data_IF_598542412200
#
_entry.id   IF_598542412200
#
_cell.length_a   1.000
_cell.length_b   1.000
_cell.length_c   1.000
_cell.angle_alpha   90.00
_cell.angle_beta   90.00
_cell.angle_gamma   90.00
#
_symmetry.space_group_name_H-M   'P 1'
#
loop_
_entity.id
_entity.type
_entity.pdbx_description
1 polymer ?
#
# COMPACT_ATOMS: atom_id res chain seq x y z
N UNK A 1 -6.64 26.61 17.24
CA UNK A 1 -6.18 26.26 16.53
C UNK A 1 -4.99 27.20 15.72
N UNK A 2 -3.97 26.19 15.77
CA UNK A 2 -3.14 26.64 15.22
C UNK A 2 -2.67 26.65 13.95
N UNK A 3 -2.05 27.82 13.62
CA UNK A 3 -1.89 27.84 11.79
C UNK A 3 -1.11 27.09 10.97
N UNK A 4 -1.24 26.66 9.71
CA UNK A 4 -0.12 25.57 9.43
C UNK A 4 1.40 26.18 9.33
N UNK A 5 1.81 24.91 9.13
CA UNK A 5 3.29 25.33 9.43
C UNK A 5 3.86 25.91 8.53
N UNK A 6 4.87 26.82 8.60
CA UNK A 6 5.28 27.74 7.57
C UNK A 6 6.66 27.69 7.10
N UNK A 7 7.07 27.49 6.36
CA UNK A 7 8.48 27.06 5.96
C UNK A 7 9.15 28.06 4.58
N UNK A 8 10.31 28.43 4.70
CA UNK A 8 10.93 29.18 3.68
C UNK A 8 11.42 28.69 2.84
N UNK A 9 11.35 28.80 2.02
CA UNK A 9 12.62 28.13 1.01
C UNK A 9 14.25 28.03 1.31
N UNK A 10 14.41 28.70 2.23
CA UNK A 10 15.98 28.31 2.79
C UNK A 10 15.77 27.18 3.50
N UNK A 11 15.28 27.22 4.31
CA UNK A 11 14.49 26.21 5.14
C UNK A 11 14.47 24.53 4.69
N UNK A 12 13.09 24.71 3.74
CA UNK A 12 13.90 23.42 3.05
C UNK A 12 14.42 23.34 2.08
N UNK A 13 15.17 24.04 1.50
CA UNK A 13 16.60 23.56 0.69
C UNK A 13 17.77 23.01 1.32
N UNK A 14 17.84 23.56 3.04
CA UNK A 14 19.16 23.35 3.76
C UNK A 14 18.96 21.89 4.60
N UNK A 15 16.99 21.61 4.61
CA UNK A 15 16.43 20.54 5.24
C UNK A 15 16.49 18.85 4.28
N UNK A 16 16.29 19.12 3.13
CA UNK A 16 16.27 18.03 1.81
C UNK A 16 17.66 18.18 0.90
N UNK A 17 18.51 18.92 1.49
CA UNK A 17 19.75 19.20 0.75
C UNK A 17 19.24 19.11 -0.90
N UNK A 18 18.56 20.22 -1.57
CA UNK A 18 18.29 21.01 -2.39
C UNK A 18 18.58 21.99 -2.91
N UNK A 19 19.12 22.42 -4.13
CA UNK A 19 19.49 23.62 -4.36
C UNK A 19 18.37 24.64 -4.75
N UNK A 20 18.49 25.88 -4.27
CA UNK A 20 17.26 26.91 -4.27
C UNK A 20 17.81 27.84 -5.11
N UNK A 21 16.30 28.41 -5.63
CA UNK A 21 16.44 29.36 -6.76
C UNK A 21 15.00 30.52 -6.35
N UNK A 22 15.69 32.02 -6.62
CA UNK A 22 15.09 32.99 -5.68
C UNK A 22 14.94 33.28 -4.43
N UNK A 23 13.88 33.98 -3.97
CA UNK A 23 14.34 34.69 -2.86
C UNK A 23 14.30 33.70 -1.74
N UNK A 24 15.39 33.68 -0.74
CA UNK A 24 15.55 33.01 0.18
C UNK A 24 14.48 33.10 1.37
N UNK A 25 13.72 34.18 1.49
CA UNK A 25 12.84 34.35 2.45
C UNK A 25 11.44 34.10 2.02
N UNK A 26 11.05 33.82 0.86
CA UNK A 26 9.81 33.02 -0.11
C UNK A 26 9.19 31.67 1.31
N UNK A 27 8.14 32.26 1.13
CA UNK A 27 7.49 31.09 2.50
C UNK A 27 6.42 30.62 1.91
N UNK A 28 5.84 29.31 2.18
CA UNK A 28 4.91 28.68 2.45
C UNK A 28 3.85 27.75 3.85
N UNK A 29 3.02 27.48 3.31
CA UNK A 29 1.79 27.04 4.40
C UNK A 29 1.35 25.63 4.15
N UNK A 30 1.17 25.42 3.07
CA UNK A 30 0.60 24.19 2.18
C UNK A 30 1.11 24.18 0.59
N UNK A 31 0.31 23.39 0.64
CA UNK A 31 0.26 22.26 -1.00
C UNK A 31 -0.74 22.36 -1.94
N UNK A 32 -0.78 22.85 -3.21
CA UNK A 32 -1.47 23.10 -4.10
C UNK A 32 -1.43 22.14 -5.80
N UNK A 33 -1.86 22.03 -6.43
CA UNK A 33 -1.73 21.52 -8.02
C UNK A 33 -0.61 22.51 -8.42
N UNK A 34 0.00 22.23 -9.81
CA UNK A 34 0.51 23.07 -10.69
C UNK A 34 -0.30 24.28 -10.59
N UNK A 35 -1.11 24.04 -11.36
CA UNK A 35 -2.26 25.08 -11.94
C UNK A 35 -2.75 25.98 -11.01
N UNK A 36 -3.40 25.39 -10.13
CA UNK A 36 -3.61 26.05 -8.80
C UNK A 36 -3.33 26.52 -7.75
N UNK A 37 -2.40 26.37 -7.37
CA UNK A 37 -1.89 26.89 -6.29
C UNK A 37 -0.91 28.41 -6.39
N UNK A 38 -1.62 29.10 -4.93
CA UNK A 38 -1.46 30.09 -4.56
C UNK A 38 0.13 30.33 -4.38
N UNK A 39 0.52 31.72 -4.06
CA UNK A 39 1.85 32.21 -3.79
C UNK A 39 2.27 31.89 -1.86
N UNK A 40 1.14 31.61 -1.78
CA UNK A 40 1.41 30.99 -0.02
C UNK A 40 1.60 29.33 -0.33
N UNK A 41 1.42 28.98 -1.26
CA UNK A 41 1.53 27.12 -2.14
C UNK A 41 2.87 26.52 -2.45
N UNK A 42 3.09 25.52 -2.02
CA UNK A 42 4.39 24.55 -2.41
C UNK A 42 3.33 23.80 -3.40
N UNK A 43 4.48 23.53 -5.07
CA UNK A 43 4.02 22.29 -5.84
C UNK A 43 5.23 21.78 -6.16
N UNK A 44 4.66 20.90 -7.72
CA UNK A 44 6.17 19.54 -8.42
C UNK A 44 5.57 20.00 -9.75
N UNK A 45 6.67 19.90 -10.17
CA UNK A 45 6.45 19.78 -11.93
C UNK A 45 7.71 17.97 -11.95
N UNK A 46 6.75 17.16 -11.88
CA UNK A 46 7.55 15.53 -12.65
C UNK A 46 7.11 15.17 -13.79
N UNK A 47 6.18 15.67 -14.32
CA UNK A 47 5.57 15.12 -16.10
C UNK A 47 6.17 16.61 -16.75
N UNK A 48 6.60 15.68 -17.80
CA UNK A 48 6.98 17.05 -19.06
C UNK A 48 5.37 17.67 -19.78
N UNK A 49 4.34 17.02 -19.60
CA UNK A 49 3.26 17.10 -20.37
C UNK A 49 2.38 18.53 -19.44
N UNK A 50 3.01 18.40 -18.19
CA UNK A 50 2.27 19.58 -17.70
C UNK A 50 3.11 21.00 -17.60
N UNK A 51 4.63 20.96 -18.69
CA UNK A 51 6.07 21.93 -18.21
C UNK A 51 5.01 23.41 -19.03
N UNK A 52 4.06 23.15 -19.90
CA UNK A 52 3.25 24.37 -19.87
C UNK A 52 2.66 25.01 -19.12
N UNK A 53 2.19 24.65 -18.19
CA UNK A 53 1.46 25.25 -16.51
C UNK A 53 2.60 25.77 -15.65
N UNK A 54 4.10 25.39 -15.89
CA UNK A 54 5.09 25.91 -14.77
C UNK A 54 5.06 27.36 -15.11
N UNK A 55 5.06 28.29 -16.32
CA UNK A 55 5.50 29.86 -16.80
C UNK A 55 4.27 30.30 -16.08
N UNK A 56 2.91 29.86 -16.06
CA UNK A 56 2.08 29.84 -15.88
C UNK A 56 1.40 30.41 -14.29
N UNK A 57 2.35 29.30 -12.99
CA UNK A 57 2.21 29.07 -11.69
C UNK A 57 2.44 29.92 -11.11
N UNK A 58 1.38 30.40 -10.00
CA UNK A 58 1.06 31.05 -9.16
C UNK A 58 1.88 30.56 -7.60
N UNK A 59 2.25 29.41 -7.95
CA UNK A 59 2.66 28.45 -6.50
C UNK A 59 3.93 29.74 -6.02
N UNK A 60 4.28 29.39 -4.37
CA UNK A 60 5.55 30.47 -4.35
C UNK A 60 6.80 29.90 -4.12
N UNK A 61 6.75 28.23 -3.88
CA UNK A 61 7.62 27.45 -4.24
C UNK A 61 7.52 26.16 -5.26
N UNK A 62 8.35 26.02 -6.67
CA UNK A 62 8.11 24.58 -7.27
C UNK A 62 9.15 23.76 -7.02
N UNK A 63 8.96 22.40 -6.38
CA UNK A 63 9.87 21.80 -6.96
C UNK A 63 9.84 20.90 -8.55
N UNK A 64 11.29 21.16 -9.12
CA UNK A 64 11.88 20.87 -10.71
C UNK A 64 12.60 20.36 -10.74
N UNK A 65 12.94 19.94 -11.94
CA UNK A 65 14.44 19.22 -12.34
C UNK A 65 15.35 20.09 -13.18
N UNK A 66 16.37 20.16 -13.54
CA UNK A 66 17.22 21.74 -13.27
C UNK A 66 17.07 21.72 -15.20
N UNK A 67 16.79 20.88 -15.99
CA UNK A 67 16.43 21.16 -17.03
C UNK A 67 14.87 22.02 -17.11
N UNK A 68 13.87 22.32 -16.26
CA UNK A 68 12.77 22.73 -16.10
C UNK A 68 13.17 24.35 -15.41
N UNK A 69 14.24 24.48 -14.78
CA UNK A 69 14.54 25.85 -14.01
C UNK A 69 14.30 27.24 -15.07
N UNK A 70 14.73 27.43 -16.25
CA UNK A 70 14.85 28.59 -16.98
C UNK A 70 13.55 28.84 -17.44
N UNK A 71 12.61 27.64 -17.33
CA UNK A 71 11.10 28.13 -17.24
C UNK A 71 10.08 28.92 -16.16
N UNK A 72 10.93 28.35 -15.57
CA UNK A 72 10.43 29.11 -13.95
C UNK A 72 10.46 30.82 -13.72
N UNK A 73 9.37 31.51 -13.91
CA UNK A 73 9.57 33.02 -13.09
C UNK A 73 9.51 32.57 -11.70
N UNK A 74 9.99 32.63 -10.40
CA UNK A 74 9.95 32.74 -9.43
C UNK A 74 10.89 31.69 -8.54
N UNK A 75 10.56 31.31 -7.27
CA UNK A 75 11.03 30.57 -6.62
C UNK A 75 11.21 29.21 -6.75
N UNK A 76 12.31 28.09 -7.11
CA UNK A 76 12.04 27.10 -6.64
C UNK A 76 13.00 26.09 -6.11
N UNK A 77 13.27 24.56 -6.14
CA UNK A 77 13.98 23.85 -5.21
C UNK A 77 14.28 22.99 -6.38
N UNK A 78 15.27 22.55 -6.87
CA UNK A 78 15.51 21.65 -7.87
C UNK A 78 16.10 20.15 -7.34
N UNK A 79 15.41 19.50 -7.88
CA UNK A 79 15.90 17.98 -7.41
C UNK A 79 15.87 17.13 -8.34
N UNK A 80 17.04 15.87 -8.62
CA UNK A 80 17.24 14.99 -9.27
C UNK A 80 16.03 14.27 -9.60
N UNK A 81 15.07 14.33 -8.17
CA UNK A 81 13.91 13.50 -8.62
C UNK A 81 12.50 14.32 -7.99
N UNK A 82 11.84 14.68 -8.99
CA UNK A 82 11.07 16.28 -8.60
C UNK A 82 10.08 15.54 -7.66
N UNK A 83 9.37 14.53 -7.66
CA UNK A 83 8.52 14.04 -7.10
C UNK A 83 8.72 13.32 -5.89
N UNK A 84 9.75 12.73 -5.80
CA UNK A 84 10.44 12.32 -4.20
C UNK A 84 10.65 13.43 -3.14
N UNK A 85 10.96 14.52 -4.13
CA UNK A 85 11.33 15.72 -2.76
C UNK A 85 10.18 16.34 -2.90
N UNK A 86 8.86 16.44 -3.55
CA UNK A 86 8.21 16.70 -3.53
C UNK A 86 7.02 15.87 -2.20
N UNK A 87 7.11 14.68 -2.16
CA UNK A 87 6.41 13.31 -1.60
C UNK A 87 6.94 13.57 0.18
N UNK A 88 8.45 14.25 -0.20
CA UNK A 88 9.00 14.77 1.69
C UNK A 88 8.76 15.41 2.33
N UNK A 89 8.27 16.60 1.47
CA UNK A 89 8.45 18.15 1.66
C UNK A 89 7.01 18.21 1.95
N UNK A 90 5.76 17.46 1.18
CA UNK A 90 4.69 17.35 1.74
C UNK A 90 4.09 16.72 2.69
N UNK A 91 4.91 15.96 3.00
CA UNK A 91 4.66 14.91 4.45
C UNK A 91 5.00 16.55 5.56
N UNK A 92 5.63 17.57 5.75
CA UNK A 92 6.06 18.34 6.54
C UNK A 92 4.50 19.44 6.79
N UNK A 93 3.25 19.58 5.90
CA UNK A 93 1.66 19.76 5.49
C UNK A 93 0.61 18.58 6.46
N UNK A 94 0.95 17.41 6.42
CA UNK A 94 0.23 16.46 6.57
C UNK A 94 -0.12 16.79 8.15
N UNK A 95 -1.97 16.99 8.50
CA UNK A 95 -1.98 17.17 9.75
C UNK A 95 -2.84 16.18 10.19
N UNK A 96 -2.29 15.32 10.98
CA UNK A 96 -2.40 14.26 12.25
C UNK A 96 -3.73 14.98 13.31
N UNK A 97 -4.60 14.76 13.52
CA UNK A 97 -5.32 15.11 14.70
C UNK A 97 -4.49 14.03 15.72
N UNK A 98 -4.96 15.30 16.95
CA UNK A 98 -4.41 15.09 17.83
C UNK A 98 -4.85 14.11 19.00
N UNK A 99 -3.75 12.94 19.46
CA UNK A 99 -4.13 11.79 19.71
C UNK A 99 -3.73 12.12 21.51
N UNK A 100 -4.42 11.95 22.86
CA UNK A 100 -4.07 12.21 23.79
C UNK A 100 -3.34 11.28 24.18
N UNK A 101 -2.34 11.21 25.03
CA UNK A 101 -1.58 10.14 25.69
C UNK A 101 -2.08 10.04 26.50
N UNK A 102 -1.95 8.14 26.39
CA UNK A 102 -2.49 7.47 27.83
C UNK A 102 -4.21 6.82 27.39
N UNK A 103 -4.94 6.33 27.96
CA UNK A 103 -5.89 5.19 27.75
C UNK A 103 -6.75 6.14 28.01
N UNK A 104 -7.94 6.17 26.99
CA UNK A 104 -9.32 6.89 26.93
C UNK A 104 -9.84 6.43 28.07
N UNK A 105 -11.30 6.77 29.14
CA UNK A 105 -11.95 6.44 29.90
C UNK A 105 -12.86 5.74 29.45
N UNK A 106 -13.20 5.52 27.97
CA UNK A 106 -14.41 4.88 27.78
C UNK A 106 -13.94 2.79 26.66
N UNK A 107 -12.17 3.23 27.21
CA UNK A 107 -11.68 1.99 26.67
C UNK A 107 -11.78 0.91 27.61
N UNK A 108 -11.85 -0.07 27.07
CA UNK A 108 -11.90 -1.46 27.84
C UNK A 108 -10.51 -2.14 27.78
N UNK A 109 -9.34 -2.22 28.70
CA UNK A 109 -7.91 -2.93 29.04
C UNK A 109 -8.17 -3.70 29.75
N UNK A 110 -7.66 -5.24 28.89
CA UNK A 110 -7.24 -6.16 30.22
C UNK A 110 -6.52 -6.05 31.12
N UNK A 111 -6.21 -6.60 32.61
CA UNK A 111 -5.83 -6.32 33.13
C UNK A 111 -3.77 -6.88 33.26
N UNK A 112 -4.09 -7.89 32.29
CA UNK A 112 -2.99 -8.54 31.71
C UNK A 112 -2.41 -8.27 30.45
N UNK A 113 -3.02 -6.85 29.91
CA UNK A 113 -2.44 -6.09 28.56
C UNK A 113 -1.50 -4.92 29.29
N UNK A 114 -0.60 -5.02 28.33
CA UNK A 114 0.62 -3.93 28.71
C UNK A 114 0.72 -2.65 27.51
N UNK A 115 0.21 -1.56 28.32
CA UNK A 115 0.44 -0.22 27.50
C UNK A 115 1.34 0.56 28.09
N UNK A 116 2.04 1.32 26.65
CA UNK A 116 3.51 2.25 27.11
C UNK A 116 2.95 3.11 27.60
N UNK A 117 3.72 3.92 29.09
CA UNK A 117 2.69 5.18 29.05
C UNK A 117 2.61 6.44 28.09
N UNK A 118 3.75 6.86 27.32
CA UNK A 118 3.65 7.50 26.02
C UNK A 118 2.47 7.02 24.88
N UNK A 119 2.16 5.95 24.90
CA UNK A 119 1.06 5.11 24.04
C UNK A 119 -0.59 6.12 24.03
N UNK A 120 -1.24 5.92 23.26
CA UNK A 120 -2.55 6.88 23.16
C UNK A 120 -3.56 5.63 22.82
N UNK A 121 -4.41 5.14 23.79
CA UNK A 121 -5.91 4.45 23.45
C UNK A 121 -6.98 5.21 23.68
N UNK A 122 -7.46 5.19 22.19
CA UNK A 122 -8.77 6.39 21.45
C UNK A 122 -10.16 5.64 22.32
N UNK A 123 -10.71 6.03 22.03
CA UNK A 123 -12.61 6.06 22.64
C UNK A 123 -12.84 4.88 22.48
N UNK A 124 -13.47 4.02 23.08
CA UNK A 124 -14.08 2.43 22.72
C UNK A 124 -12.89 1.45 22.14
N UNK A 125 -11.71 1.44 22.15
CA UNK A 125 -10.89 0.74 22.15
C UNK A 125 -11.18 -0.56 22.96
N UNK A 126 -10.73 -1.73 22.79
CA UNK A 126 -10.84 -2.70 23.69
C UNK A 126 -9.64 -3.34 23.12
N UNK A 127 -8.64 -3.84 23.97
CA UNK A 127 -7.04 -4.38 24.53
C UNK A 127 -7.57 -5.38 25.42
N UNK A 128 -7.11 -6.73 24.62
CA UNK A 128 -7.58 -8.09 25.52
C UNK A 128 -6.08 -8.59 26.07
N UNK A 129 -6.43 -9.80 26.60
CA UNK A 129 -5.41 -10.28 27.40
C UNK A 129 -3.85 -10.36 27.12
N UNK A 130 -2.90 -10.22 27.33
CA UNK A 130 -1.38 -10.08 27.18
C UNK A 130 -1.15 -9.31 25.90
N UNK A 131 -2.39 -8.54 25.64
CA UNK A 131 -1.66 -7.55 24.58
C UNK A 131 -0.58 -6.34 24.74
N UNK A 132 0.03 -5.91 23.47
CA UNK A 132 1.23 -5.55 23.66
C UNK A 132 0.76 -4.20 23.19
N UNK A 133 1.07 -2.94 23.42
CA UNK A 133 1.20 -1.30 23.12
C UNK A 133 2.35 -0.47 23.09
N UNK A 134 3.10 -0.86 22.46
CA UNK A 134 4.55 -0.19 22.53
C UNK A 134 4.61 1.65 22.47
N UNK A 135 5.80 1.90 22.59
CA UNK A 135 5.95 3.32 23.13
C UNK A 135 5.49 4.19 22.01
N UNK A 136 5.13 5.14 21.96
CA UNK A 136 4.42 6.21 21.25
C UNK A 136 3.32 5.67 19.68
N UNK A 137 2.79 4.31 20.17
CA UNK A 137 1.74 3.61 19.29
C UNK A 137 0.25 4.55 19.52
N UNK A 138 -0.12 4.08 18.47
CA UNK A 138 -1.95 4.91 18.62
C UNK A 138 -2.56 4.29 17.95
N UNK A 139 -3.48 4.05 19.17
CA UNK A 139 -5.39 3.68 18.69
C UNK A 139 -5.77 4.48 18.66
N UNK A 140 -6.81 4.66 17.15
CA UNK A 140 -7.54 5.34 17.08
C UNK A 140 -9.02 5.10 18.03
N UNK A 141 -9.97 5.84 17.31
CA UNK A 141 -11.39 5.14 17.83
C UNK A 141 -11.80 3.83 17.49
N UNK A 142 -12.13 3.19 18.51
CA UNK A 142 -12.79 1.88 17.75
C UNK A 142 -11.87 0.55 17.93
N UNK A 143 -10.46 0.45 17.83
CA UNK A 143 -9.96 -0.41 17.55
C UNK A 143 -9.95 -1.71 18.50
N UNK A 144 -9.75 -2.57 18.10
CA UNK A 144 -9.76 -3.97 18.95
C UNK A 144 -8.57 -4.88 18.83
N UNK A 145 -7.81 -4.54 19.60
CA UNK A 145 -6.31 -5.67 20.12
C UNK A 145 -6.77 -6.78 20.50
N UNK A 146 -7.01 -8.03 20.07
CA UNK A 146 -7.21 -9.38 20.29
C UNK A 146 -5.47 -9.73 20.83
N UNK A 147 -6.15 -11.14 22.28
CA UNK A 147 -5.19 -11.36 22.63
C UNK A 147 -3.42 -12.11 22.06
N UNK A 148 -2.67 -11.74 22.83
CA UNK A 148 -1.22 -11.54 22.65
C UNK A 148 -0.96 -10.68 21.31
N UNK A 149 -1.50 -10.25 20.59
CA UNK A 149 -1.28 -9.13 19.66
C UNK A 149 -0.19 -8.02 20.52
N UNK A 150 0.65 -7.33 19.49
CA UNK A 150 1.63 -6.61 19.62
C UNK A 150 1.49 -5.86 18.91
N UNK A 151 1.69 -4.31 19.28
CA UNK A 151 1.56 -3.12 18.15
C UNK A 151 2.63 -2.20 18.84
N UNK A 152 3.70 -2.17 17.77
CA UNK A 152 5.03 -1.65 17.91
C UNK A 152 5.45 -0.62 17.93
N UNK A 153 6.61 0.26 18.37
CA UNK A 153 6.59 1.59 18.43
C UNK A 153 6.17 2.34 17.44
N UNK A 154 5.92 3.53 17.85
CA UNK A 154 5.08 4.68 16.79
C UNK A 154 3.98 4.13 15.64
N UNK A 155 3.70 3.03 15.72
CA UNK A 155 2.54 2.50 15.04
C UNK A 155 1.14 3.10 15.61
N UNK A 156 0.57 3.26 14.12
CA UNK A 156 -0.88 4.15 14.09
C UNK A 156 -2.13 3.24 13.70
N UNK A 157 -3.03 3.14 14.47
CA UNK A 157 -4.12 2.26 13.60
C UNK A 157 -5.30 3.15 14.03
N UNK A 158 -5.67 4.16 12.90
CA UNK A 158 -6.34 5.01 12.31
C UNK A 158 -7.76 4.78 12.88
N UNK A 159 -8.42 3.94 12.80
CA UNK A 159 -10.19 3.81 13.51
C UNK A 159 -10.88 2.24 13.45
N UNK A 160 -11.62 1.73 14.31
CA UNK A 160 -12.22 0.48 13.69
C UNK A 160 -10.87 -0.48 12.95
N UNK A 161 -9.96 -0.50 13.19
CA UNK A 161 -8.94 -1.42 13.35
C UNK A 161 -8.84 -3.17 14.17
N UNK A 162 -9.06 -4.25 13.58
CA UNK A 162 -8.46 -5.11 14.43
C UNK A 162 -7.72 -6.09 14.10
N UNK A 163 -6.73 -6.26 15.16
CA UNK A 163 -5.91 -7.47 15.13
C UNK A 163 -6.68 -8.41 16.32
N UNK A 164 -7.11 -9.93 15.57
CA UNK A 164 -7.92 -10.87 15.99
C UNK A 164 -7.05 -11.32 16.75
N UNK A 165 -6.13 -11.77 16.45
CA UNK A 165 -5.32 -12.68 17.87
C UNK A 165 -3.58 -13.07 17.41
N UNK A 166 -2.88 -13.12 18.25
CA UNK A 166 -1.56 -13.51 17.52
C UNK A 166 -0.62 -13.00 16.45
N UNK A 167 -1.40 -11.17 16.23
CA UNK A 167 -0.61 -10.75 15.36
C UNK A 167 0.47 -9.36 15.97
N UNK A 168 1.64 -9.63 15.45
CA UNK A 168 2.78 -8.51 15.70
C UNK A 168 2.75 -7.87 14.70
N UNK A 169 2.37 -6.26 15.08
CA UNK A 169 3.01 -5.12 13.98
C UNK A 169 4.54 -4.80 14.91
N UNK A 170 5.47 -4.66 13.90
CA UNK A 170 6.47 -3.87 13.88
C UNK A 170 6.46 -2.40 14.18
N UNK A 171 7.51 -1.70 14.02
CA UNK A 171 7.17 -0.14 14.12
C UNK A 171 6.87 0.34 12.87
N UNK A 172 6.40 1.83 13.35
CA UNK A 172 5.80 2.78 12.80
C UNK A 172 4.97 1.88 11.72
N UNK A 173 3.84 1.47 11.77
CA UNK A 173 3.13 0.59 10.81
C UNK A 173 1.92 1.66 10.83
N UNK A 174 1.30 2.24 9.56
CA UNK A 174 0.04 2.50 9.62
C UNK A 174 -0.95 1.80 9.09
N UNK A 175 -2.27 1.38 9.58
CA UNK A 175 -3.38 0.94 9.26
C UNK A 175 -4.56 1.43 9.18
N UNK A 176 -5.07 1.82 8.34
CA UNK A 176 -6.44 2.50 7.51
C UNK A 176 -7.35 1.82 8.08
N UNK A 177 -8.56 2.47 8.49
CA UNK A 177 -9.71 2.10 8.95
C UNK A 177 -10.47 0.96 7.93
N UNK A 178 -11.14 0.18 9.36
CA UNK A 178 -11.57 -1.37 8.98
C UNK A 178 -10.55 -2.44 8.72
N UNK A 179 -9.71 -2.31 8.63
CA UNK A 179 -8.35 -3.28 8.11
C UNK A 179 -8.85 -4.92 9.55
N UNK A 180 -8.62 -5.95 8.86
CA UNK A 180 -8.87 -6.54 9.77
C UNK A 180 -7.86 -7.66 9.56
N UNK A 181 -6.76 -7.76 10.47
CA UNK A 181 -5.40 -8.57 10.69
C UNK A 181 -5.58 -9.84 11.46
N UNK A 182 -5.39 -11.11 11.21
CA UNK A 182 -5.16 -12.60 11.92
C UNK A 182 -6.27 -13.36 11.89
N UNK A 183 -7.81 -13.06 11.14
CA UNK A 183 -8.88 -13.67 11.06
C UNK A 183 -7.92 -14.93 10.09
N UNK A 184 -9.21 -16.01 10.95
CA UNK A 184 -8.93 -17.69 10.04
C UNK A 184 -8.45 -17.50 8.75
N UNK A 185 -7.84 -18.25 8.40
CA UNK A 185 -7.31 -18.75 6.91
C UNK A 185 -8.86 -19.67 6.66
N UNK A 186 -9.08 -19.66 5.05
CA UNK A 186 -9.95 -20.74 4.49
C UNK A 186 -9.73 -22.00 4.28
N UNK A 187 -9.35 -23.04 5.13
CA UNK A 187 -8.45 -23.83 5.25
C UNK A 187 -9.96 -25.04 5.59
N UNK A 188 -10.34 -26.08 4.38
CA UNK A 188 -11.54 -26.93 4.49
C UNK A 188 -10.81 -28.30 4.28
N UNK A 189 -11.04 -29.30 4.72
CA UNK A 189 -11.30 -30.42 4.55
C UNK A 189 -12.49 -31.06 4.22
N UNK A 190 -12.86 -31.76 2.84
CA UNK A 190 -13.94 -32.37 2.66
C UNK A 190 -14.32 -33.60 3.09
N UNK A 191 -15.44 -34.00 4.03
CA UNK A 191 -15.56 -35.70 4.67
C UNK A 191 -16.92 -36.02 4.41
N UNK A 192 -17.21 -36.86 3.16
CA UNK A 192 -18.09 -37.18 3.21
C UNK A 192 -19.32 -36.60 2.28
N UNK A 193 -20.19 -35.84 2.67
CA UNK A 193 -20.97 -35.00 2.52
C UNK A 193 -21.12 -33.13 3.49
N UNK A 194 -20.14 -33.19 4.47
CA UNK A 194 -19.85 -31.95 5.05
C UNK A 194 -18.53 -31.51 4.86
N UNK A 195 -18.47 -30.22 5.24
CA UNK A 195 -16.82 -29.48 5.05
C UNK A 195 -16.20 -29.59 6.96
N UNK A 196 -15.68 -29.92 6.91
CA UNK A 196 -14.31 -29.67 8.17
C UNK A 196 -13.82 -28.72 8.51
N UNK A 197 -13.96 -27.37 9.24
CA UNK A 197 -12.92 -26.38 8.86
C UNK A 197 -11.27 -27.25 10.06
N UNK A 198 -10.98 -26.39 8.99
CA UNK A 198 -8.81 -26.22 9.86
C UNK A 198 -8.87 -25.54 10.43
N UNK A 199 -8.39 -26.21 11.97
CA UNK A 199 -7.72 -25.25 12.75
C UNK A 199 -6.79 -24.59 12.22
N UNK A 200 -6.75 -23.16 12.64
CA UNK A 200 -5.10 -22.11 11.93
C UNK A 200 -4.40 -21.54 13.58
N UNK A 201 -3.60 -22.36 13.58
CA UNK A 201 -3.01 -21.98 14.84
C UNK A 201 -1.76 -21.02 14.74
N UNK A 202 -1.44 -20.56 13.46
CA UNK A 202 -0.16 -19.55 13.52
C UNK A 202 -0.79 -18.13 13.57
N UNK A 203 0.57 -16.98 13.51
CA UNK A 203 -0.28 -15.98 13.47
C UNK A 203 -0.47 -14.94 12.15
N UNK A 204 0.08 -13.68 12.64
CA UNK A 204 0.89 -12.88 11.45
C UNK A 204 1.68 -11.64 11.94
N UNK A 205 2.82 -11.55 11.15
CA UNK A 205 3.89 -10.65 11.52
C UNK A 205 4.14 -9.98 10.35
N UNK A 206 3.89 -8.51 11.00
CA UNK A 206 3.99 -6.73 9.90
C UNK A 206 5.55 -6.81 10.15
N UNK A 207 6.38 -6.09 9.37
CA UNK A 207 7.54 -5.60 9.78
C UNK A 207 7.62 -3.92 9.77
N UNK A 208 8.55 -3.47 9.75
CA UNK A 208 8.59 -2.16 10.37
C UNK A 208 8.10 -1.24 8.96
N UNK A 209 7.57 -0.35 9.26
CA UNK A 209 7.30 1.14 8.23
C UNK A 209 6.17 0.64 7.29
N UNK A 210 5.39 -0.61 7.52
CA UNK A 210 4.27 -0.76 6.56
C UNK A 210 3.01 -0.33 6.66
N UNK A 211 2.42 -0.09 5.37
CA UNK A 211 0.97 0.68 5.33
C UNK A 211 -0.19 -0.14 5.13
N UNK A 212 -1.14 -0.77 5.28
CA UNK A 212 -2.01 -1.70 5.01
C UNK A 212 -3.56 -0.47 4.95
N UNK A 213 -4.04 -0.03 3.98
CA UNK A 213 -5.03 0.05 2.98
C UNK A 213 -6.01 -0.30 4.03
N UNK A 214 -7.26 0.67 3.75
CA UNK A 214 -8.74 0.71 4.25
C UNK A 214 -9.67 -0.63 4.06
N UNK A 215 -10.08 -1.35 5.19
CA UNK A 215 -10.66 -2.48 4.63
C UNK A 215 -9.71 -4.12 4.37
N UNK A 216 -8.42 -3.72 3.94
CA UNK A 216 -7.64 -4.74 3.67
C UNK A 216 -7.61 -6.28 4.65
N UNK A 217 -8.16 -6.89 4.38
CA UNK A 217 -8.08 -8.19 5.08
C UNK A 217 -6.84 -9.26 4.87
N UNK A 218 -6.25 -9.45 6.11
CA UNK A 218 -4.93 -10.63 6.24
C UNK A 218 -4.93 -11.44 7.14
N UNK A 219 -5.22 -12.91 6.67
CA UNK A 219 -5.55 -13.97 7.19
C UNK A 219 -4.46 -14.97 7.98
N UNK A 220 -4.30 -15.19 9.43
CA UNK A 220 -3.57 -15.40 10.27
C UNK A 220 -3.07 -16.99 9.23
N UNK A 221 -1.75 -17.43 9.16
CA UNK A 221 -1.09 -18.71 9.08
C UNK A 221 -1.79 -20.04 9.43
N UNK A 222 -1.91 -21.07 9.12
CA UNK A 222 -2.68 -22.50 9.28
C UNK A 222 -1.73 -23.04 10.58
N UNK A 223 -0.74 -23.01 10.55
CA UNK A 223 0.43 -23.32 11.42
C UNK A 223 1.71 -22.44 11.16
N UNK A 224 2.56 -22.02 10.54
CA UNK A 224 3.02 -21.00 10.23
C UNK A 224 2.92 -19.67 10.41
N UNK A 225 3.32 -18.50 10.49
CA UNK A 225 2.67 -17.11 10.40
C UNK A 225 2.53 -16.86 9.14
N UNK A 226 1.65 -15.80 8.90
CA UNK A 226 1.63 -15.03 7.58
C UNK A 226 2.55 -14.03 7.70
N UNK A 227 3.07 -13.68 6.86
CA UNK A 227 4.15 -12.65 6.83
C UNK A 227 4.45 -11.86 5.74
N UNK A 228 4.58 -10.10 6.31
CA UNK A 228 4.80 -9.33 5.80
C UNK A 228 6.14 -8.46 5.96
N UNK A 229 7.16 -8.52 5.16
CA UNK A 229 8.46 -7.71 5.40
C UNK A 229 8.48 -6.50 5.84
N UNK A 230 9.73 -5.90 5.84
CA UNK A 230 9.54 -3.99 6.07
C UNK A 230 8.89 -3.25 4.63
N UNK A 231 8.36 -1.87 4.85
CA UNK A 231 8.08 -0.98 3.78
C UNK A 231 7.03 -1.78 2.82
N UNK A 232 6.39 -2.77 3.58
CA UNK A 232 4.65 -3.54 2.16
C UNK A 232 4.04 -2.48 2.66
N UNK A 233 3.78 -1.95 1.11
CA UNK A 233 2.46 -1.10 0.83
C UNK A 233 1.50 -1.75 0.59
N UNK A 234 0.01 -1.56 1.30
CA UNK A 234 -1.13 -2.67 0.77
C UNK A 234 -2.16 -1.01 0.92
N UNK A 235 -2.48 -1.33 -0.44
CA UNK A 235 -4.18 -0.39 -0.69
C UNK A 235 -5.05 -1.02 -0.16
N UNK A 236 -6.56 -0.28 -0.42
CA UNK A 236 -7.54 -0.72 0.04
C UNK A 236 -8.42 -1.97 -0.61
N UNK A 237 -9.23 -2.72 0.60
CA UNK A 237 -9.67 -4.10 -0.08
C UNK A 237 -8.94 -5.35 -0.28
N UNK A 238 -7.60 -5.37 -0.30
CA UNK A 238 -6.73 -6.11 -0.44
C UNK A 238 -6.89 -7.66 0.57
N UNK A 239 -6.96 -8.56 -0.23
CA UNK A 239 -6.91 -10.11 0.51
C UNK A 239 -5.71 -10.70 0.53
N UNK A 240 -5.14 -10.87 1.68
CA UNK A 240 -3.79 -11.59 1.97
C UNK A 240 -4.40 -12.91 2.52
N UNK A 241 -4.45 -14.02 1.96
CA UNK A 241 -4.53 -15.18 2.68
C UNK A 241 -3.76 -16.16 3.68
N UNK A 242 -4.07 -17.19 4.43
CA UNK A 242 -2.72 -17.77 5.27
C UNK A 242 -1.86 -18.33 4.90
N UNK A 243 -0.61 -18.07 5.39
CA UNK A 243 0.50 -18.39 4.92
C UNK A 243 1.25 -17.53 4.09
N UNK A 244 0.89 -16.81 3.24
CA UNK A 244 1.56 -15.45 2.58
C UNK A 244 2.01 -15.33 3.49
N UNK A 245 3.77 -14.95 2.27
CA UNK A 245 4.80 -13.99 2.16
C UNK A 245 5.13 -13.16 1.51
N UNK A 246 5.24 -12.12 2.12
CA UNK A 246 5.41 -10.82 0.72
C UNK A 246 6.59 -10.36 1.51
N UNK A 247 7.46 -10.16 0.67
CA UNK A 247 9.00 -9.72 0.61
C UNK A 247 8.92 -8.09 0.89
N UNK A 248 10.00 -7.24 0.74
CA UNK A 248 10.32 -5.73 1.44
C UNK A 248 9.79 -5.13 0.43
N UNK A 249 9.54 -3.84 0.29
CA UNK A 249 9.56 -2.70 -0.23
C UNK A 249 8.16 -3.15 -1.61
N UNK A 250 7.46 -4.05 -1.06
CA UNK A 250 6.49 -4.59 -2.13
C UNK A 250 5.74 -3.45 -2.17
N UNK A 251 4.44 -3.12 -2.99
CA UNK A 251 3.61 -2.29 -3.38
C UNK A 251 2.43 -3.42 -4.19
N UNK A 252 1.21 -3.08 -3.22
CA UNK A 252 -0.42 -4.02 -3.88
C UNK A 252 -1.34 -2.93 -4.00
N UNK A 253 -1.80 -2.62 -4.96
CA UNK A 253 -2.86 -1.54 -5.21
C UNK A 253 -4.11 -2.38 -5.22
N UNK A 254 -5.07 -1.31 -4.81
CA UNK A 254 -6.56 -2.05 -4.63
C UNK A 254 -7.21 -2.82 -5.53
N UNK A 255 -7.82 -3.90 -4.56
CA UNK A 255 -8.36 -4.78 -4.54
C UNK A 255 -7.67 -5.92 -5.28
N UNK A 256 -6.64 -6.05 -5.07
CA UNK A 256 -5.86 -7.28 -5.62
C UNK A 256 -5.85 -8.51 -4.31
N UNK A 257 -5.53 -9.41 -4.81
CA UNK A 257 -5.30 -10.79 -3.97
C UNK A 257 -4.46 -11.38 -3.93
N UNK A 258 -3.88 -12.49 -3.05
CA UNK A 258 -2.85 -13.21 -3.24
C UNK A 258 -3.64 -14.68 -2.08
N UNK A 259 -3.31 -15.57 -2.96
CA UNK A 259 -4.20 -16.89 -2.35
C UNK A 259 -3.20 -17.72 -1.67
N UNK A 260 -3.44 -18.55 -0.79
CA UNK A 260 -2.90 -19.12 0.53
C UNK A 260 -1.35 -19.97 0.22
N UNK A 261 -0.02 -19.94 0.84
CA UNK A 261 1.03 -20.08 0.99
C UNK A 261 1.46 -19.72 -0.50
N UNK A 262 1.40 -18.57 -0.79
CA UNK A 262 2.56 -17.86 -2.14
C UNK A 262 2.96 -16.98 -1.35
N UNK A 263 4.44 -17.02 -2.62
CA UNK A 263 5.18 -16.06 -1.86
C UNK A 263 5.60 -14.91 -2.78
N UNK A 264 6.06 -13.59 -2.55
CA UNK A 264 5.80 -12.48 -3.31
C UNK A 264 7.36 -12.11 -2.62
N UNK A 265 8.14 -11.68 -4.10
CA UNK A 265 9.41 -10.93 -3.61
C UNK A 265 9.39 -9.56 -3.24
N UNK A 266 10.54 -9.19 -3.45
CA UNK A 266 10.55 -7.86 -3.00
C UNK A 266 11.01 -7.02 -3.91
N UNK A 267 10.88 -5.68 -3.66
CA UNK A 267 10.43 -4.68 -4.81
C UNK A 267 9.35 -4.96 -5.88
N UNK A 268 8.29 -6.08 -5.58
CA UNK A 268 6.89 -6.00 -6.32
C UNK A 268 5.83 -5.21 -6.67
N UNK A 269 5.56 -5.19 -7.93
CA UNK A 269 4.41 -4.32 -7.98
C UNK A 269 3.23 -4.77 -8.60
N UNK A 270 1.89 -4.69 -7.78
CA UNK A 270 0.64 -5.88 -8.25
C UNK A 270 -0.19 -5.32 -8.32
N UNK A 271 -0.15 -4.88 -9.75
CA UNK A 271 -1.58 -3.58 -10.16
C UNK A 271 -2.96 -3.99 -9.67
N UNK A 272 -3.75 -2.97 -9.34
CA UNK A 272 -5.20 -3.58 -9.18
C UNK A 272 -5.84 -4.49 -9.62
N UNK A 273 -6.76 -4.82 -8.69
CA UNK A 273 -7.64 -6.00 -8.94
C UNK A 273 -7.01 -7.26 -9.15
N UNK A 274 -5.54 -7.10 -9.33
CA UNK A 274 -4.89 -8.99 -9.97
C UNK A 274 -4.55 -9.63 -8.71
N UNK A 275 -4.51 -11.00 -9.22
CA UNK A 275 -4.97 -12.34 -8.08
C UNK A 275 -3.20 -12.94 -8.44
N UNK A 276 -3.16 -13.53 -7.55
CA UNK A 276 -2.20 -14.35 -7.58
C UNK A 276 -2.52 -15.94 -6.65
N UNK A 277 -2.47 -17.15 -7.78
CA UNK A 277 -3.25 -18.26 -7.06
C UNK A 277 -2.21 -18.72 -5.71
N UNK A 278 -2.43 -20.11 -5.62
CA UNK A 278 -1.96 -20.35 -3.80
C UNK A 278 -0.60 -21.21 -4.10
N UNK A 279 0.17 -21.09 -3.25
CA UNK A 279 1.86 -22.23 -3.43
C UNK A 279 2.35 -21.50 -4.95
N UNK A 280 2.51 -20.39 -5.51
CA UNK A 280 3.48 -19.55 -6.44
C UNK A 280 4.72 -19.09 -5.58
N UNK A 281 5.66 -18.92 -6.43
CA UNK A 281 6.40 -18.19 -6.19
C UNK A 281 6.60 -16.85 -7.03
N UNK A 282 6.94 -15.72 -6.87
CA UNK A 282 7.18 -14.70 -7.38
C UNK A 282 8.74 -14.06 -7.30
N UNK A 283 9.61 -14.11 -8.33
CA UNK A 283 10.79 -13.43 -7.79
C UNK A 283 10.43 -12.24 -7.79
N UNK A 284 11.99 -11.08 -6.70
CA UNK A 284 11.80 -10.33 -6.64
C UNK A 284 11.60 -9.56 -8.26
N UNK A 285 11.54 -8.11 -7.97
CA UNK A 285 11.08 -6.51 -8.88
C UNK A 285 10.28 -7.56 -10.10
N UNK A 286 9.46 -7.79 -9.70
CA UNK A 286 8.06 -8.49 -10.57
C UNK A 286 7.15 -7.31 -10.51
N UNK A 287 6.57 -6.98 -11.62
CA UNK A 287 5.35 -6.14 -11.80
C UNK A 287 4.26 -7.22 -12.18
N UNK A 288 3.66 -7.36 -11.49
CA UNK A 288 1.89 -7.97 -12.59
C UNK A 288 0.72 -6.45 -12.49
N UNK A 289 0.36 -6.46 -13.81
CA UNK A 289 -0.56 -5.34 -14.21
C UNK A 289 -2.36 -5.57 -13.57
N UNK A 290 -2.35 -4.25 -13.83
CA UNK A 290 -3.75 -4.58 -13.46
C UNK A 290 -5.20 -5.66 -14.01
N UNK A 291 -5.25 -5.79 -12.84
CA UNK A 291 -6.73 -7.33 -13.48
C UNK A 291 -5.74 -8.99 -13.86
N UNK A 292 -4.94 -8.54 -13.92
CA UNK A 292 -3.81 -9.75 -14.61
C UNK A 292 -4.17 -10.83 -13.21
N UNK A 293 -4.31 -12.42 -13.91
CA UNK A 293 -4.17 -13.73 -12.91
C UNK A 293 -3.14 -14.60 -13.15
N UNK A 294 -2.03 -14.08 -11.94
CA UNK A 294 -0.85 -14.92 -12.08
C UNK A 294 -1.47 -16.59 -11.63
N UNK A 295 -1.10 -17.68 -12.88
CA UNK A 295 -1.58 -18.89 -13.07
C UNK A 295 -0.10 -19.82 -12.65
N UNK A 296 0.76 -19.36 -12.66
CA UNK A 296 2.29 -20.06 -12.36
C UNK A 296 3.17 -18.93 -11.64
N UNK A 297 4.54 -20.33 -11.20
CA UNK A 297 5.70 -19.28 -11.10
C UNK A 297 6.07 -18.49 -11.66
N UNK A 298 6.44 -16.88 -11.18
CA UNK A 298 7.55 -15.99 -12.01
C UNK A 298 9.39 -16.03 -11.72
N UNK A 299 10.06 -16.67 -12.38
CA UNK A 299 11.11 -16.72 -11.66
C UNK A 299 11.98 -16.00 -12.12
N UNK A 300 11.54 -14.45 -12.85
CA UNK A 300 12.81 -13.85 -13.40
C UNK A 300 11.97 -12.40 -13.29
N UNK A 301 12.82 -11.25 -13.20
CA UNK A 301 12.52 -9.86 -12.46
C UNK A 301 11.89 -9.78 -14.08
N UNK A 302 10.59 -8.50 -14.02
CA UNK A 302 9.60 -8.04 -15.52
C UNK A 302 8.85 -7.74 -15.19
N UNK A 303 7.93 -7.24 -16.30
CA UNK A 303 6.63 -6.72 -16.16
C UNK A 303 5.54 -7.64 -17.06
N UNK A 304 4.55 -8.44 -16.48
CA UNK A 304 4.03 -9.33 -16.69
C UNK A 304 2.64 -9.13 -16.71
N UNK A 305 1.25 -9.43 -17.52
CA UNK A 305 -0.03 -9.28 -17.86
C UNK A 305 -0.95 -10.44 -18.08
N UNK A 306 -2.07 -9.87 -17.96
CA UNK A 306 -2.80 -11.26 -18.83
C UNK A 306 -4.19 -10.93 -19.02
N UNK A 307 -5.18 -11.60 -19.50
CA UNK A 307 -6.15 -11.42 -20.06
C UNK A 307 -6.18 -10.55 -21.56
N UNK A 308 -7.69 -9.97 -22.02
CA UNK A 308 -8.07 -9.56 -23.01
C UNK A 308 -7.89 -8.49 -22.74
N UNK A 309 -7.09 -7.45 -24.01
CA UNK A 309 -7.45 -6.12 -24.15
C UNK A 309 -8.59 -5.34 -24.22
N UNK A 310 -8.72 -4.10 -23.66
CA UNK A 310 -10.17 -3.82 -23.93
C UNK A 310 -10.65 -3.73 -25.35
N UNK A 311 -11.63 -4.01 -25.81
CA UNK A 311 -12.78 -3.76 -27.21
C UNK A 311 -13.54 -2.93 -27.26
N UNK A 312 -14.22 -2.89 -28.02
CA UNK A 312 -15.43 -1.92 -28.63
C UNK A 312 -16.26 -3.54 -28.35
N UNK A 313 -17.69 -3.32 -27.64
CA UNK A 313 -18.35 -4.77 -27.24
C UNK A 313 -18.71 -5.66 -28.34
N UNK A 314 -18.77 -4.89 -29.31
CA UNK A 314 -19.05 -5.96 -30.90
C UNK A 314 -18.33 -7.09 -31.04
N UNK A 315 -17.30 -6.13 -31.00
CA UNK A 315 -16.12 -6.99 -31.51
C UNK A 315 -15.54 -7.66 -30.49
N UNK A 316 -15.39 -7.47 -29.15
CA UNK A 316 -15.54 -8.28 -28.08
C UNK A 316 -16.16 -9.92 -28.08
N UNK A 317 -17.37 -9.59 -28.60
CA UNK A 317 -18.31 -10.67 -28.67
C UNK A 317 -17.80 -11.61 -29.39
N UNK A 318 -17.41 -11.19 -30.95
CA UNK A 318 -17.12 -11.91 -31.75
C UNK A 318 -15.70 -12.65 -31.88
N UNK A 319 -14.65 -11.83 -31.06
CA UNK A 319 -13.43 -12.51 -30.95
C UNK A 319 -13.53 -13.55 -29.41
N UNK A 320 -14.48 -13.15 -28.44
CA UNK A 320 -15.01 -14.56 -27.21
C UNK A 320 -15.72 -15.48 -27.74
N UNK A 321 -16.66 -15.68 -28.89
CA UNK A 321 -17.22 -16.76 -29.91
C UNK A 321 -16.25 -17.44 -30.75
N UNK A 322 -15.36 -17.00 -31.10
CA UNK A 322 -14.22 -17.52 -32.15
C UNK A 322 -13.00 -18.23 -30.81
N UNK A 323 -12.67 -18.03 -29.85
CA UNK A 323 -11.73 -18.10 -29.01
C UNK A 323 -12.75 -19.83 -28.07
N UNK A 324 -13.50 -19.92 -28.25
CA UNK A 324 -14.09 -21.14 -28.01
C UNK A 324 -14.11 -22.02 -28.65
N UNK A 325 -13.56 -21.83 -30.57
CA UNK A 325 -13.68 -22.66 -31.41
C UNK A 325 -11.89 -22.57 -31.88
N UNK A 326 -10.91 -22.23 -31.00
CA UNK A 326 -9.02 -21.82 -30.93
C UNK A 326 -8.88 -23.26 -31.12
N UNK A 327 -9.15 -24.29 -30.42
CA UNK A 327 -8.39 -25.55 -31.15
C UNK A 327 -8.83 -26.35 -32.44
N UNK A 328 -9.87 -25.92 -32.33
CA UNK A 328 -10.52 -26.36 -34.04
C UNK A 328 -9.89 -25.57 -34.89
N UNK A 329 -9.89 -24.54 -34.79
CA UNK A 329 -8.86 -24.04 -35.73
C UNK A 329 -7.31 -24.03 -35.68
N UNK A 330 -6.85 -24.63 -35.00
CA UNK A 330 -5.51 -25.32 -34.70
C UNK A 330 -5.07 -26.09 -35.63
N UNK A 331 -6.49 -27.15 -35.46
CA UNK A 331 -6.05 -27.97 -36.10
C UNK A 331 -6.71 -28.18 -37.17
N UNK A 332 -7.38 -27.41 -37.84
CA UNK A 332 -7.44 -27.13 -39.35
C UNK A 332 -6.51 -26.61 -40.31
N UNK A 333 -5.60 -25.45 -39.18
CA UNK A 333 -4.12 -24.63 -39.83
C UNK A 333 -3.38 -26.34 -40.29
N UNK A 334 -2.86 -27.18 -38.60
CA UNK A 334 -2.16 -28.34 -38.81
C UNK A 334 -2.13 -28.99 -40.00
N UNK A 335 -3.25 -29.52 -40.14
CA UNK A 335 -3.84 -30.34 -41.42
C UNK A 335 -3.58 -29.77 -42.93
N UNK A 336 -3.59 -28.27 -42.87
CA UNK A 336 -3.90 -27.69 -44.16
C UNK A 336 -2.43 -27.09 -44.71
N UNK A 337 -1.40 -27.37 -43.59
CA UNK A 337 0.18 -27.28 -43.48
C UNK A 337 0.36 -28.26 -43.41
N UNK A 338 -0.05 -29.99 -43.67
CA UNK A 338 0.28 -30.57 -43.96
C UNK A 338 0.36 -31.24 -45.38
N UNK A 339 -1.24 -30.60 -45.90
CA UNK A 339 -0.98 -30.76 -47.46
C UNK A 339 -0.37 -30.21 -48.33
N UNK A 340 0.12 -28.95 -47.48
CA UNK A 340 1.45 -28.11 -48.66
C UNK A 340 2.35 -28.58 -48.27
N UNK A 341 2.66 -29.04 -47.67
CA UNK A 341 4.41 -29.86 -47.26
C UNK A 341 4.78 -31.08 -48.28
N UNK A 342 3.61 -32.14 -48.98
CA UNK A 342 3.75 -32.94 -49.90
C UNK A 342 3.50 -31.87 -51.35
#
# INVERSE_FOLDING_TARGET
VSGNPQYTLAELAERFGLEAHGDPTTTVDGVGTLAAATASQFTFLSNPKYTSQLAESQAGIVVLGADQLPLRNGAALVAKDPYVAYAKIAALFEKHPASPRGIHPSAVVAPSARVHPTASVGPCCVVEDNAVIEENAILGPHCTIGPGCVVGAGSRLVARVTLVIRVTLGRRVLIHPGAVIGSDGFGLAFDRDHWIKLPQLGGVRIGDDCEIGSNTTIDRGALEDTVLEEDVRLDNQIQIAHNVHIGAHTAMAGCSAVAGSAKIGRYCLIGGNAGVLGHLELADRVTITAKSLVTSSIREAGEYSSGTPLQENRQWRRNAARMKHLDEYVRRIAALEKEKGQ
#
